data_IF_216401042185
#
_entry.id   IF_216401042185
#
_cell.length_a   1.000
_cell.length_b   1.000
_cell.length_c   1.000
_cell.angle_alpha   90.00
_cell.angle_beta   90.00
_cell.angle_gamma   90.00
#
_symmetry.space_group_name_H-M   'P 1'
#
loop_
_entity.id
_entity.type
_entity.pdbx_description
1 polymer ?
#
# COMPACT_ATOMS: atom_id res chain seq x y z
N UNK A 1 19.88 30.67 -10.03
CA UNK A 1 19.79 29.44 -9.39
C UNK A 1 20.85 29.26 -7.74
N UNK A 2 20.32 28.83 -7.02
CA UNK A 2 20.87 29.05 -5.79
C UNK A 2 22.23 27.41 -5.46
N UNK A 3 23.13 28.29 -6.05
CA UNK A 3 24.41 27.58 -5.44
C UNK A 3 24.65 26.98 -4.40
N UNK A 4 23.64 26.12 -3.32
CA UNK A 4 24.12 25.82 -2.36
C UNK A 4 25.06 24.88 -1.91
N UNK A 5 25.86 24.31 -2.90
CA UNK A 5 27.04 23.36 -2.89
C UNK A 5 28.32 23.50 -2.96
N UNK A 6 28.39 25.21 -3.43
CA UNK A 6 29.59 25.47 -3.16
C UNK A 6 30.64 25.93 -2.12
N UNK A 7 30.01 25.99 -0.72
CA UNK A 7 30.69 25.91 0.26
C UNK A 7 30.69 24.61 1.57
N UNK A 8 30.11 23.47 0.51
CA UNK A 8 30.01 21.95 1.36
C UNK A 8 31.73 21.64 0.93
N UNK A 9 32.14 21.02 2.45
CA UNK A 9 33.55 20.64 2.21
C UNK A 9 32.97 19.11 2.67
N UNK A 10 34.18 18.07 1.65
CA UNK A 10 33.79 16.81 0.96
C UNK A 10 33.94 16.09 2.31
N UNK A 11 33.17 14.74 2.59
CA UNK A 11 33.24 14.05 4.18
C UNK A 11 35.05 13.51 4.16
N UNK A 12 35.55 13.43 2.43
CA UNK A 12 37.18 12.46 2.64
C UNK A 12 38.37 14.15 2.68
N UNK A 13 37.35 15.42 3.23
CA UNK A 13 38.34 16.25 3.05
C UNK A 13 38.17 16.52 4.20
N UNK A 14 37.75 15.98 5.31
CA UNK A 14 37.24 16.19 6.77
C UNK A 14 38.31 15.41 7.68
N UNK A 15 38.79 15.85 8.50
CA UNK A 15 39.10 15.11 10.06
C UNK A 15 37.97 13.77 10.89
N UNK A 16 38.95 12.66 10.38
CA UNK A 16 38.24 11.25 10.86
C UNK A 16 36.78 11.49 12.24
N UNK A 17 37.20 12.13 12.75
CA UNK A 17 36.64 12.84 14.33
C UNK A 17 35.36 14.01 13.62
N UNK A 18 35.95 14.65 12.78
CA UNK A 18 34.61 15.77 12.60
C UNK A 18 33.79 15.39 11.84
N UNK A 19 34.42 14.02 11.30
CA UNK A 19 32.76 12.78 9.85
C UNK A 19 32.12 11.92 10.74
N UNK A 20 33.06 11.26 11.83
CA UNK A 20 32.10 10.77 13.24
C UNK A 20 30.95 11.77 13.75
N UNK A 21 31.55 12.91 14.45
CA UNK A 21 30.78 13.97 15.08
C UNK A 21 29.47 14.46 14.35
N UNK A 22 29.58 14.57 12.51
CA UNK A 22 28.61 14.53 11.56
C UNK A 22 27.63 13.53 11.53
N UNK A 23 28.14 12.96 11.57
CA UNK A 23 27.36 11.47 11.05
C UNK A 23 26.50 11.12 12.26
N UNK A 24 27.00 11.15 13.62
CA UNK A 24 26.15 10.78 15.00
C UNK A 24 24.80 12.05 14.82
N UNK A 25 25.84 13.43 14.88
CA UNK A 25 25.01 14.61 14.85
C UNK A 25 23.17 13.99 13.90
N UNK A 26 23.92 13.02 12.86
CA UNK A 26 22.76 12.95 11.67
C UNK A 26 21.54 11.87 11.79
N UNK A 27 22.62 11.10 13.14
CA UNK A 27 21.91 9.82 13.32
C UNK A 27 20.69 10.08 14.29
N UNK A 28 21.37 10.88 15.17
CA UNK A 28 20.22 11.29 16.62
C UNK A 28 19.42 11.96 15.83
N UNK A 29 19.34 13.42 15.05
CA UNK A 29 18.37 13.84 14.33
C UNK A 29 17.39 13.32 13.72
N UNK A 30 17.92 12.28 12.82
CA UNK A 30 16.70 11.07 12.28
C UNK A 30 16.25 10.45 13.01
N UNK A 31 17.06 9.99 14.02
CA UNK A 31 16.06 8.82 15.05
C UNK A 31 15.19 9.55 15.71
N UNK A 32 15.20 11.27 16.16
CA UNK A 32 14.23 12.08 17.00
C UNK A 32 12.95 11.78 15.93
N UNK A 33 13.44 12.28 14.65
CA UNK A 33 12.48 12.29 13.42
C UNK A 33 11.79 11.16 13.05
N UNK A 34 12.12 9.93 13.18
CA UNK A 34 12.12 8.76 12.91
C UNK A 34 10.73 8.63 14.25
N UNK A 35 11.15 8.55 15.33
CA UNK A 35 10.40 8.65 17.12
C UNK A 35 9.23 9.43 16.63
N UNK A 36 9.05 10.95 16.06
CA UNK A 36 8.02 11.79 16.24
C UNK A 36 7.24 11.39 15.43
N UNK A 37 7.44 10.42 13.92
CA UNK A 37 6.57 10.37 12.83
C UNK A 37 6.28 9.09 13.33
N UNK A 38 6.58 8.08 14.03
CA UNK A 38 6.12 6.72 14.78
C UNK A 38 5.02 7.44 15.58
N UNK A 39 5.07 8.42 16.85
CA UNK A 39 4.09 8.77 17.44
C UNK A 39 2.92 9.15 16.85
N UNK A 40 3.34 10.46 15.86
CA UNK A 40 2.10 11.08 15.33
C UNK A 40 1.41 9.81 14.42
N UNK A 41 1.40 8.63 13.56
CA UNK A 41 0.92 7.71 13.17
C UNK A 41 0.25 6.96 14.11
N UNK A 42 0.75 6.63 15.08
CA UNK A 42 0.07 5.79 16.56
C UNK A 42 -1.00 6.76 16.91
N UNK A 43 -1.17 7.80 17.09
CA UNK A 43 -1.97 8.99 17.69
C UNK A 43 -2.76 9.17 16.31
N UNK A 44 -2.53 9.19 15.26
CA UNK A 44 -4.37 9.40 14.33
C UNK A 44 -4.36 7.94 14.60
N UNK A 45 -3.14 6.76 13.89
CA UNK A 45 -4.38 5.53 14.51
C UNK A 45 -5.54 5.21 15.06
N UNK A 46 -5.19 6.05 16.64
CA UNK A 46 -6.27 6.27 17.68
C UNK A 46 -7.15 7.02 17.91
N UNK A 47 -7.01 7.82 16.95
CA UNK A 47 -8.34 8.86 17.07
C UNK A 47 -8.95 9.25 15.81
N UNK A 48 -8.75 8.21 14.43
CA UNK A 48 -9.62 7.44 13.67
C UNK A 48 -10.62 6.60 13.83
N UNK A 49 -10.52 6.02 14.90
CA UNK A 49 -11.12 4.84 15.96
C UNK A 49 -12.05 5.65 17.13
N UNK A 50 -11.68 6.81 17.81
CA UNK A 50 -13.09 7.70 18.08
C UNK A 50 -13.90 8.17 17.44
N UNK A 51 -15.38 8.07 18.22
CA UNK A 51 -16.83 8.74 17.55
C UNK A 51 -17.00 10.40 18.08
N UNK A 52 -17.38 10.50 17.33
CA UNK A 52 -17.19 11.97 17.00
C UNK A 52 -17.77 12.33 18.03
N UNK A 53 -18.88 12.13 18.94
CA UNK A 53 -19.63 12.29 20.28
C UNK A 53 -18.11 12.55 21.52
N UNK A 54 -17.20 11.75 21.24
CA UNK A 54 -16.42 11.82 22.35
C UNK A 54 -14.84 12.91 22.09
N UNK A 55 -15.08 14.14 20.98
CA UNK A 55 -14.66 14.85 20.50
C UNK A 55 -14.96 15.89 21.12
N UNK A 56 -13.84 16.75 21.26
CA UNK A 56 -14.01 18.49 21.94
C UNK A 56 -15.12 19.05 20.73
N UNK A 57 -16.66 19.77 21.56
CA UNK A 57 -17.07 20.30 20.67
C UNK A 57 -17.03 20.80 19.13
N UNK A 58 -16.20 21.89 19.18
CA UNK A 58 -15.16 22.76 18.04
C UNK A 58 -15.40 21.62 17.15
N UNK A 59 -14.53 20.36 17.26
CA UNK A 59 -14.21 19.78 16.51
C UNK A 59 -15.31 18.79 15.61
N UNK A 60 -16.00 18.20 16.80
CA UNK A 60 -17.09 17.83 16.19
C UNK A 60 -18.08 18.45 15.26
N UNK A 61 -18.57 19.63 15.89
CA UNK A 61 -19.01 20.39 15.04
C UNK A 61 -18.65 20.32 13.45
N UNK A 62 -17.00 20.56 13.29
CA UNK A 62 -16.33 20.92 12.56
C UNK A 62 -16.42 19.94 11.28
N UNK A 63 -15.87 18.86 12.03
CA UNK A 63 -15.73 17.18 11.19
C UNK A 63 -17.41 16.64 10.25
N UNK A 64 -18.52 17.12 11.34
CA UNK A 64 -19.65 16.60 11.44
C UNK A 64 -20.44 17.58 9.69
N UNK A 65 -19.94 18.84 10.27
CA UNK A 65 -20.48 20.01 8.77
C UNK A 65 -19.70 19.65 7.44
N UNK A 66 -18.42 19.35 7.72
CA UNK A 66 -17.94 18.80 6.77
C UNK A 66 -17.76 17.48 5.78
N UNK A 67 -18.39 16.86 6.44
CA UNK A 67 -18.93 15.61 6.26
C UNK A 67 -20.25 15.24 5.66
N UNK A 68 -21.05 16.60 6.32
CA UNK A 68 -22.30 16.45 6.37
C UNK A 68 -23.02 15.35 6.70
N UNK A 69 -22.82 14.93 8.05
CA UNK A 69 -23.56 14.16 8.68
C UNK A 69 -24.01 14.56 9.79
N UNK A 70 -25.23 13.78 10.27
CA UNK A 70 -25.92 14.06 11.73
C UNK A 70 -25.49 13.25 12.97
N UNK A 71 -25.25 11.93 12.67
CA UNK A 71 -24.98 11.02 13.34
C UNK A 71 -23.75 11.16 14.31
N UNK A 72 -23.62 11.57 15.60
CA UNK A 72 -22.60 11.42 16.35
C UNK A 72 -21.60 10.48 17.02
N UNK A 73 -22.96 9.35 16.77
CA UNK A 73 -22.15 7.54 17.09
C UNK A 73 -20.90 7.40 15.99
N UNK A 74 -21.47 7.77 14.98
CA UNK A 74 -20.38 7.52 13.91
C UNK A 74 -18.80 7.56 14.55
N UNK A 75 -17.81 7.38 13.96
CA UNK A 75 -16.23 7.22 14.06
C UNK A 75 -15.84 8.25 13.14
N UNK A 76 -14.77 9.21 13.79
CA UNK A 76 -13.77 9.78 12.73
C UNK A 76 -13.23 9.32 11.29
N UNK A 77 -12.98 7.90 11.13
CA UNK A 77 -13.09 7.04 10.33
C UNK A 77 -14.20 6.86 8.96
N UNK A 78 -15.32 6.66 9.76
CA UNK A 78 -16.93 6.71 9.09
C UNK A 78 -16.83 8.15 8.21
N UNK A 79 -16.65 9.13 9.26
CA UNK A 79 -16.46 10.47 8.42
C UNK A 79 -15.85 11.24 7.11
N UNK A 80 -14.77 10.54 7.45
CA UNK A 80 -13.84 10.33 6.64
C UNK A 80 -13.63 9.65 5.20
N UNK A 81 -13.57 8.60 5.65
CA UNK A 81 -14.64 7.79 4.14
C UNK A 81 -15.75 7.89 3.64
N UNK A 82 -16.96 8.28 4.52
CA UNK A 82 -18.11 9.17 3.56
C UNK A 82 -18.15 10.16 2.91
N UNK A 83 -16.84 11.09 3.44
CA UNK A 83 -16.42 12.12 2.97
C UNK A 83 -16.10 12.03 1.76
N UNK A 84 -14.91 11.07 1.15
CA UNK A 84 -13.81 10.89 0.53
C UNK A 84 -15.05 10.01 -0.47
N UNK A 85 -15.99 9.20 -0.39
CA UNK A 85 -16.78 8.76 -1.34
C UNK A 85 -17.33 9.75 -1.94
N UNK A 86 -18.29 10.38 -1.15
CA UNK A 86 -19.31 11.36 -1.66
C UNK A 86 -18.56 12.18 -2.39
N UNK A 87 -17.34 12.79 -2.42
CA UNK A 87 -16.00 13.55 -3.48
C UNK A 87 -16.22 12.47 -4.66
N UNK A 88 -15.74 11.35 -4.22
CA UNK A 88 -15.11 10.39 -5.52
C UNK A 88 -16.33 10.56 -6.67
N UNK A 89 -17.84 10.27 -5.60
CA UNK A 89 -19.09 10.14 -6.63
C UNK A 89 -19.09 11.57 -7.13
N UNK A 90 -19.04 12.27 -7.19
CA UNK A 90 -18.72 13.86 -7.70
C UNK A 90 -17.60 14.12 -8.94
N UNK A 91 -16.97 12.56 -8.98
CA UNK A 91 -16.13 12.82 -10.61
C UNK A 91 -14.55 12.91 -10.27
N UNK A 92 -14.09 13.04 -8.75
CA UNK A 92 -12.63 13.74 -8.29
C UNK A 92 -11.94 12.49 -8.48
N UNK A 93 -10.91 12.27 -9.74
CA UNK A 93 -10.00 10.94 -9.90
C UNK A 93 -9.11 10.80 -8.88
N UNK A 94 -8.43 11.72 -7.93
CA UNK A 94 -7.91 11.51 -6.75
C UNK A 94 -8.50 10.89 -5.88
N UNK A 95 -9.94 11.33 -5.48
CA UNK A 95 -10.64 10.47 -4.00
C UNK A 95 -10.79 9.20 -4.93
N UNK A 96 -10.91 8.86 -6.09
CA UNK A 96 -11.12 7.54 -6.67
C UNK A 96 -10.07 6.43 -6.79
N UNK A 97 -8.65 7.09 -7.09
CA UNK A 97 -7.46 6.44 -6.69
C UNK A 97 -7.19 5.97 -5.28
N UNK A 98 -7.63 6.78 -4.44
CA UNK A 98 -7.10 6.71 -2.96
C UNK A 98 -8.24 5.52 -2.46
N UNK A 99 -9.45 5.31 -2.93
CA UNK A 99 -9.78 4.08 -2.94
C UNK A 99 -9.86 2.85 -3.01
N UNK A 100 -9.39 3.06 -4.61
CA UNK A 100 -8.80 1.87 -5.09
C UNK A 100 -7.31 1.49 -4.02
N UNK A 101 -6.67 2.26 -4.19
CA UNK A 101 -5.48 2.15 -3.21
C UNK A 101 -5.34 1.67 -2.00
N UNK A 102 -6.26 1.72 -1.41
CA UNK A 102 -6.88 1.40 0.19
C UNK A 102 -7.11 -0.01 0.39
N UNK A 103 -8.45 -0.35 -0.84
CA UNK A 103 -8.79 -2.02 -1.23
C UNK A 103 -8.11 -2.90 -1.98
N UNK A 104 -6.84 -2.31 -2.26
CA UNK A 104 -6.01 -3.13 -3.17
C UNK A 104 -6.20 -3.68 -4.72
N UNK A 105 -7.23 -2.75 -5.22
CA UNK A 105 -7.47 -2.89 -6.84
C UNK A 105 -7.06 -1.90 -7.43
N UNK A 106 -6.19 -0.90 -7.13
CA UNK A 106 -5.53 0.21 -8.00
C UNK A 106 -4.88 -1.23 -9.10
N UNK A 107 -4.74 -0.27 -10.65
CA UNK A 107 -3.91 -0.85 -11.41
C UNK A 107 -1.95 -0.84 -10.91
N UNK A 108 -1.97 0.20 -10.39
CA UNK A 108 -0.49 0.05 -10.03
C UNK A 108 -0.32 -1.23 -8.93
N UNK A 109 -1.35 -1.65 -8.30
CA UNK A 109 -1.00 -2.97 -7.11
C UNK A 109 -0.79 -3.58 -8.08
N UNK A 110 -2.02 -4.08 -9.22
CA UNK A 110 -2.28 -5.39 -9.64
C UNK A 110 -0.88 -5.42 -10.51
N UNK A 111 -0.11 -4.44 -11.51
CA UNK A 111 0.84 -4.58 -11.73
C UNK A 111 1.91 -5.11 -11.11
N UNK A 112 2.35 -4.22 -10.37
CA UNK A 112 3.53 -4.65 -8.68
C UNK A 112 3.12 -6.13 -8.96
N UNK A 113 1.62 -6.67 -8.47
CA UNK A 113 1.64 -8.25 -8.21
C UNK A 113 2.23 -9.33 -9.08
N UNK A 114 1.63 -8.58 -10.34
CA UNK A 114 1.77 -9.47 -11.72
C UNK A 114 4.14 -9.28 -12.02
N UNK A 115 4.51 -8.40 -11.68
CA UNK A 115 5.79 -7.96 -11.68
C UNK A 115 6.11 -9.09 -10.68
N UNK A 116 5.75 -9.24 -9.31
CA UNK A 116 6.78 -10.06 -8.75
C UNK A 116 6.14 -11.28 -8.78
N UNK A 117 5.21 -11.68 -9.07
CA UNK A 117 4.84 -13.37 -9.76
C UNK A 117 5.97 -13.95 -10.90
N UNK A 118 6.03 -12.78 -11.79
CA UNK A 118 6.89 -13.12 -12.89
C UNK A 118 8.25 -12.81 -12.30
N UNK A 119 8.72 -12.33 -11.92
CA UNK A 119 10.12 -12.32 -10.58
C UNK A 119 10.12 -14.00 -9.71
N UNK A 120 9.47 -14.44 -9.48
CA UNK A 120 9.03 -15.23 -8.48
C UNK A 120 9.38 -16.47 -9.43
N UNK A 121 8.18 -17.00 -11.00
CA UNK A 121 8.61 -17.43 -11.96
C UNK A 121 10.20 -17.91 -12.20
N UNK A 122 10.36 -16.39 -12.58
CA UNK A 122 11.71 -17.13 -13.35
C UNK A 122 13.17 -17.09 -12.02
N UNK A 123 12.62 -16.82 -10.73
CA UNK A 123 13.60 -17.73 -9.64
C UNK A 123 13.48 -18.70 -9.58
N UNK A 124 12.45 -19.35 -9.61
CA UNK A 124 11.88 -20.61 -9.31
C UNK A 124 12.53 -21.54 -10.95
N UNK A 125 12.25 -21.29 -11.65
CA UNK A 125 13.14 -21.57 -13.08
C UNK A 125 14.43 -21.69 -13.14
N UNK A 126 15.26 -20.50 -12.51
CA UNK A 126 16.61 -20.25 -12.00
C UNK A 126 17.38 -21.38 -11.18
N UNK A 127 16.31 -21.88 -10.46
CA UNK A 127 16.84 -22.70 -8.92
C UNK A 127 16.71 -24.48 -9.66
N UNK A 128 16.14 -24.46 -10.88
CA UNK A 128 15.79 -25.86 -11.49
C UNK A 128 14.70 -26.16 -10.83
N UNK A 129 14.20 -25.68 -10.15
CA UNK A 129 12.30 -25.73 -10.29
C UNK A 129 11.44 -26.33 -11.23
N UNK A 130 10.81 -27.12 -11.63
CA UNK A 130 9.89 -27.45 -12.49
C UNK A 130 8.44 -26.30 -12.84
N UNK A 131 8.52 -25.59 -13.67
CA UNK A 131 7.34 -24.98 -13.88
C UNK A 131 5.76 -25.91 -14.33
N UNK A 132 5.86 -26.84 -13.62
CA UNK A 132 4.67 -27.72 -13.85
C UNK A 132 3.75 -27.26 -13.66
N UNK A 133 2.40 -26.85 -14.53
CA UNK A 133 1.30 -26.59 -14.06
C UNK A 133 0.42 -27.39 -12.89
N UNK A 134 0.19 -26.65 -12.09
CA UNK A 134 -0.47 -28.11 -10.60
C UNK A 134 -1.06 -28.63 -11.83
N UNK A 135 -1.12 -30.45 -11.43
CA UNK A 135 -2.11 -31.49 -12.70
C UNK A 135 -3.28 -30.78 -12.68
N UNK A 136 -3.04 -31.22 -14.00
CA UNK A 136 -4.69 -31.29 -14.97
C UNK A 136 -5.93 -31.48 -13.95
N UNK A 137 -7.02 -30.64 -13.71
CA UNK A 137 -7.63 -30.75 -13.38
C UNK A 137 -8.76 -32.38 -13.30
N UNK A 138 -9.10 -32.60 -12.09
CA UNK A 138 -9.66 -33.84 -12.18
C UNK A 138 -10.57 -34.06 -13.25
N UNK A 139 -11.01 -32.90 -13.70
CA UNK A 139 -12.43 -33.10 -14.50
C UNK A 139 -11.74 -32.84 -16.16
N UNK A 140 -10.57 -31.98 -17.01
CA UNK A 140 -9.73 -31.92 -17.62
C UNK A 140 -9.06 -33.34 -17.85
N UNK A 141 -8.65 -34.46 -16.99
CA UNK A 141 -8.54 -35.35 -16.84
C UNK A 141 -9.58 -36.57 -17.49
N UNK A 142 -10.87 -36.56 -17.18
CA UNK A 142 -11.47 -37.26 -17.02
C UNK A 142 -12.38 -37.01 -18.55
N UNK A 143 -12.83 -35.66 -18.96
CA UNK A 143 -12.70 -35.29 -20.46
C UNK A 143 -11.82 -35.88 -21.50
N UNK A 144 -10.67 -35.78 -21.25
CA UNK A 144 -9.69 -36.75 -22.10
C UNK A 144 -9.58 -38.05 -22.14
N UNK A 145 -9.87 -38.72 -20.91
CA UNK A 145 -10.16 -40.13 -21.08
C UNK A 145 -11.20 -40.66 -21.88
N UNK A 146 -12.87 -39.43 -21.69
CA UNK A 146 -14.04 -40.03 -22.66
C UNK A 146 -13.39 -39.72 -23.92
N UNK A 147 -13.03 -38.67 -24.55
CA UNK A 147 -12.45 -38.51 -26.00
C UNK A 147 -11.52 -39.62 -26.53
N UNK A 148 -10.74 -40.04 -25.86
CA UNK A 148 -9.74 -41.16 -26.01
C UNK A 148 -10.52 -42.45 -26.25
N UNK A 149 -11.58 -42.51 -25.28
CA UNK A 149 -12.06 -43.90 -25.15
C UNK A 149 -13.53 -43.88 -26.83
N UNK A 150 -14.31 -42.37 -26.96
CA UNK A 150 -14.68 -42.17 -28.49
C UNK A 150 -14.12 -42.76 -29.24
N UNK A 151 -12.76 -42.33 -29.29
CA UNK A 151 -12.23 -42.43 -30.48
C UNK A 151 -12.03 -43.47 -30.61
N UNK A 152 -11.51 -44.17 -29.66
CA UNK A 152 -11.31 -46.04 -29.83
C UNK A 152 -12.85 -46.96 -30.50
N UNK A 153 -13.81 -46.31 -29.82
CA UNK A 153 -14.75 -46.69 -30.84
C UNK A 153 -15.46 -46.22 -32.13
N UNK A 154 -14.50 -45.49 -32.77
CA UNK A 154 -14.97 -45.04 -34.11
C UNK A 154 -13.63 -45.55 -34.96
N UNK A 155 -13.01 -46.19 -35.00
CA UNK A 155 -11.90 -47.05 -35.12
C UNK A 155 -12.76 -48.25 -35.63
N UNK A 156 -13.02 -48.76 -37.02
CA UNK A 156 -13.50 -50.19 -36.93
C UNK A 156 -12.84 -51.54 -36.29
#
# INVERSE_FOLDING_TARGET
>A
MAKGHDNLIPASQRSKDEARGNGQKGGIESGKSRRRKKALRTALKEAVSLTLKDLHPDLREGIMLAANIKDEELTIADAVIGGIIRTACGGNPQMVKILLDTIGESADIRLKERDVKLREKAAVLANGGSNKPKEQSTMVQLVQTLQKAREKRRTP
#
